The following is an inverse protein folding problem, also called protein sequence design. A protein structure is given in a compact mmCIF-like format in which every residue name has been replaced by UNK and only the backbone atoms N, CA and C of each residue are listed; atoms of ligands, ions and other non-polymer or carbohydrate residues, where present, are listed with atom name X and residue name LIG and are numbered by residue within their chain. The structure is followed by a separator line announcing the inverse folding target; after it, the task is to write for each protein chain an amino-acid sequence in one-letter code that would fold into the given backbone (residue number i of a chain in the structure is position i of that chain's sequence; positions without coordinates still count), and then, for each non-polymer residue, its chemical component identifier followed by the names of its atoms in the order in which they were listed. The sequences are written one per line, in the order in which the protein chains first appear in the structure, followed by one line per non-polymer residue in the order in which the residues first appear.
data_IF_316748254383
#
_entry.id   IF_316748254383
#
_cell.length_a   1.000
_cell.length_b   1.000
_cell.length_c   1.000
_cell.angle_alpha   90.00
_cell.angle_beta   90.00
_cell.angle_gamma   90.00
#
_symmetry.space_group_name_H-M   'P 1'
#
loop_
_entity.id
_entity.type
_entity.pdbx_description
1 polymer ?
#
# COMPACT_ATOMS: atom_id res chain seq x y z
N UNK A 1 24.43 -6.72 -5.29
CA UNK A 1 23.08 -5.82 -4.38
C UNK A 1 22.56 -6.66 -3.36
N UNK A 2 22.56 -6.08 -2.45
CA UNK A 2 22.10 -6.56 -0.46
C UNK A 2 20.71 -6.70 -0.68
N UNK A 3 20.24 -7.87 -0.27
CA UNK A 3 18.49 -8.36 -0.26
C UNK A 3 17.85 -7.72 1.06
N UNK A 4 17.06 -7.16 1.15
CA UNK A 4 16.23 -6.72 2.30
C UNK A 4 15.05 -7.53 2.02
N UNK A 5 14.47 -8.35 3.38
CA UNK A 5 13.19 -9.19 3.05
C UNK A 5 12.35 -8.46 4.33
N UNK A 6 11.18 -8.02 3.69
CA UNK A 6 10.38 -7.05 4.42
C UNK A 6 9.43 -8.10 4.85
N UNK A 7 8.82 -8.26 6.14
CA UNK A 7 8.47 -9.24 7.19
C UNK A 7 6.61 -8.67 6.61
N UNK A 8 6.11 -9.21 6.34
CA UNK A 8 4.08 -8.49 5.87
C UNK A 8 3.60 -9.47 7.06
N UNK A 9 2.04 -8.98 7.70
CA UNK A 9 1.11 -9.85 8.23
C UNK A 9 0.24 -9.34 7.04
N UNK A 10 -0.88 -9.78 6.84
CA UNK A 10 -1.73 -9.62 5.80
C UNK A 10 -3.09 -10.12 6.98
N UNK A 11 -3.81 -8.89 6.82
CA UNK A 11 -5.29 -8.86 7.53
C UNK A 11 -6.21 -8.60 6.47
N UNK A 12 -7.54 -9.91 6.74
CA UNK A 12 -8.33 -10.40 5.73
C UNK A 12 -9.47 -10.12 6.48
N UNK A 13 -10.67 -9.83 5.41
CA UNK A 13 -12.29 -9.95 6.43
C UNK A 13 -12.52 -11.59 6.83
N UNK A 14 -11.84 -12.33 5.52
CA UNK A 14 -12.35 -13.87 5.42
C UNK A 14 -11.39 -14.22 4.19
N UNK A 15 -11.00 -15.99 4.72
CA UNK A 15 -10.59 -16.72 3.53
C UNK A 15 -10.46 -16.58 2.11
N UNK A 16 -11.85 -16.24 1.63
CA UNK A 16 -11.72 -15.95 0.00
C UNK A 16 -11.19 -15.70 -0.67
N UNK A 17 -10.19 -14.63 -0.07
CA UNK A 17 -9.52 -13.59 -0.90
C UNK A 17 -8.14 -13.93 -0.92
N UNK A 18 -7.71 -14.84 0.18
CA UNK A 18 -6.57 -15.50 0.21
C UNK A 18 -5.39 -15.64 -0.71
N UNK A 19 -5.99 -16.43 -1.62
CA UNK A 19 -5.21 -17.16 -2.96
C UNK A 19 -5.18 -16.06 -3.86
N UNK A 20 -5.99 -14.71 -4.04
CA UNK A 20 -5.88 -13.82 -5.24
C UNK A 20 -5.08 -12.97 -4.28
N UNK A 21 -4.95 -12.43 -2.81
CA UNK A 21 -3.91 -11.52 -2.49
C UNK A 21 -2.80 -12.11 -2.54
N UNK A 22 -2.39 -13.77 -2.16
CA UNK A 22 -1.34 -14.01 -2.04
C UNK A 22 -0.27 -13.43 -3.60
N UNK A 23 -0.93 -13.80 -4.48
CA UNK A 23 -1.04 -13.73 -5.82
C UNK A 23 -0.55 -12.42 -6.64
N UNK A 24 -1.11 -11.10 -5.85
CA UNK A 24 -0.61 -10.03 -5.95
C UNK A 24 0.70 -9.68 -5.18
N UNK A 25 0.56 -10.56 -3.78
CA UNK A 25 2.00 -10.02 -3.41
C UNK A 25 2.82 -10.42 -3.53
N UNK A 26 2.92 -11.92 -4.34
CA UNK A 26 4.18 -12.06 -4.44
C UNK A 26 4.63 -11.32 -6.28
N UNK A 27 3.64 -10.82 -6.57
CA UNK A 27 3.74 -10.45 -7.97
C UNK A 27 4.47 -9.00 -7.71
N UNK A 28 3.82 -8.04 -6.91
CA UNK A 28 4.48 -7.09 -6.14
C UNK A 28 5.91 -7.24 -5.61
N UNK A 29 6.08 -8.31 -5.13
CA UNK A 29 7.44 -8.80 -4.03
C UNK A 29 8.55 -9.16 -5.33
N UNK A 30 8.03 -9.65 -6.34
CA UNK A 30 8.83 -9.69 -7.65
C UNK A 30 9.31 -8.63 -8.34
N UNK A 31 8.13 -7.67 -8.99
CA UNK A 31 8.85 -5.98 -9.68
C UNK A 31 9.86 -5.25 -8.53
N UNK A 32 9.11 -5.33 -6.95
CA UNK A 32 10.14 -4.68 -6.07
C UNK A 32 11.61 -5.57 -6.17
N UNK A 33 11.57 -6.48 -5.97
CA UNK A 33 12.87 -7.32 -6.13
C UNK A 33 13.61 -6.74 -7.15
N UNK A 34 13.73 -6.99 -8.01
CA UNK A 34 13.66 -6.42 -9.41
C UNK A 34 14.27 -4.91 -9.64
N UNK A 35 13.55 -4.17 -8.89
CA UNK A 35 13.94 -2.53 -9.23
C UNK A 35 14.21 -2.11 -8.03
N UNK A 36 14.53 -3.22 -6.93
CA UNK A 36 15.10 -2.58 -5.69
C UNK A 36 16.05 -3.16 -4.02
N UNK A 37 15.66 -4.56 -4.76
CA UNK A 37 16.21 -5.88 -4.32
C UNK A 37 15.53 -6.05 -2.87
N UNK A 38 14.21 -5.46 -2.59
CA UNK A 38 13.82 -5.84 -1.50
C UNK A 38 12.58 -6.50 -1.84
N UNK A 39 12.51 -8.30 -0.88
CA UNK A 39 11.28 -8.84 -1.29
C UNK A 39 10.48 -8.98 0.41
N UNK A 40 9.27 -8.94 -0.53
CA UNK A 40 8.05 -9.29 0.43
C UNK A 40 8.17 -10.63 1.08
N UNK A 41 7.23 -11.29 2.11
CA UNK A 41 7.60 -12.20 3.19
C UNK A 41 6.66 -12.14 3.71
N UNK A 42 4.87 -12.70 3.30
CA UNK A 42 4.15 -13.10 4.17
C UNK A 42 4.08 -13.82 5.14
N UNK A 43 4.47 -13.31 6.50
CA UNK A 43 4.67 -13.84 8.02
C UNK A 43 3.52 -14.68 8.31
N UNK A 44 2.38 -13.90 8.47
CA UNK A 44 1.26 -14.63 8.95
C UNK A 44 -0.01 -13.67 8.09
N UNK A 45 -1.32 -14.44 8.13
CA UNK A 45 -2.51 -14.24 7.49
C UNK A 45 -3.49 -13.82 9.18
N UNK A 46 -4.12 -12.95 9.66
CA UNK A 46 -4.74 -12.72 10.24
C UNK A 46 -6.38 -12.24 9.80
N UNK A 47 -7.18 -12.81 11.12
CA UNK A 47 -8.56 -12.04 10.20
C UNK A 47 -8.81 -10.73 10.83
N UNK A 48 -9.67 -9.68 10.02
CA UNK A 48 -10.04 -8.49 10.52
C UNK A 48 -11.37 -8.52 10.60
N UNK A 49 -12.22 -8.08 11.41
CA UNK A 49 -13.81 -7.31 11.11
C UNK A 49 -14.12 -5.97 11.15
N UNK A 50 -14.36 -5.63 9.88
CA UNK A 50 -13.90 -4.25 9.62
C UNK A 50 -15.34 -3.22 10.58
N UNK A 51 -15.03 -2.46 11.50
CA UNK A 51 -15.92 -1.22 12.31
C UNK A 51 -16.03 0.54 11.44
N UNK A 52 -15.34 0.65 10.69
CA UNK A 52 -15.05 1.79 10.29
C UNK A 52 -15.10 1.72 8.41
N UNK A 53 -15.50 2.50 7.51
CA UNK A 53 -15.22 2.55 6.13
C UNK A 53 -14.38 3.81 5.15
N UNK A 54 -14.33 4.35 6.56
CA UNK A 54 -13.34 5.82 6.45
C UNK A 54 -11.85 5.57 6.58
N UNK A 55 -11.01 6.82 5.82
CA UNK A 55 -9.62 6.17 5.91
C UNK A 55 -8.75 5.89 6.84
N UNK A 56 -9.59 6.69 7.82
CA UNK A 56 -8.72 7.09 9.06
C UNK A 56 -9.09 6.20 9.63
N UNK A 57 -10.28 5.93 9.78
CA UNK A 57 -10.77 4.89 10.96
C UNK A 57 -10.32 2.93 10.63
N UNK A 58 -10.29 2.74 9.22
CA UNK A 58 -9.47 1.56 9.30
C UNK A 58 -7.83 1.84 9.23
N UNK A 59 -6.84 2.86 8.82
CA UNK A 59 -5.80 2.37 9.35
C UNK A 59 -5.61 2.46 10.70
N UNK A 60 -6.64 3.17 11.68
CA UNK A 60 -6.32 3.07 12.88
C UNK A 60 -6.78 1.54 13.69
N UNK A 61 -7.67 0.98 12.67
CA UNK A 61 -8.28 -0.30 13.03
C UNK A 61 -6.94 -1.14 12.73
N UNK A 62 -6.64 -1.67 11.52
CA UNK A 62 -5.39 -1.87 11.85
C UNK A 62 -3.92 -1.70 12.57
N UNK A 63 -3.92 -0.20 12.38
CA UNK A 63 -2.85 -0.23 14.23
C UNK A 63 -3.18 -0.90 15.41
N UNK A 64 -4.30 -0.99 15.50
CA UNK A 64 -4.83 -1.65 17.03
C UNK A 64 -5.04 -2.52 17.08
N UNK A 65 -5.19 -3.34 15.70
CA UNK A 65 -4.67 -4.96 15.75
C UNK A 65 -3.56 -5.72 15.69
N UNK A 66 -2.82 -4.31 15.62
CA UNK A 66 -1.38 -5.07 14.91
C UNK A 66 -0.52 -4.40 16.64
N UNK A 67 -0.89 -4.12 17.39
CA UNK A 67 -0.39 -3.62 18.73
C UNK A 67 -0.48 -4.87 19.32
N UNK A 68 -1.72 -5.79 19.14
CA UNK A 68 -1.65 -6.90 20.07
C UNK A 68 -1.00 -8.06 19.25
N UNK A 69 -0.23 -8.16 18.07
CA UNK A 69 0.49 -9.26 17.29
C UNK A 69 1.55 -9.27 18.13
N UNK A 70 2.38 -10.50 18.57
CA UNK A 70 3.12 -10.56 19.38
C UNK A 70 4.66 -10.88 18.85
N UNK A 71 4.98 -11.19 17.42
CA UNK A 71 5.88 -11.65 16.65
C UNK A 71 6.36 -10.32 15.86
N UNK A 72 7.34 -9.84 15.56
CA UNK A 72 8.20 -8.57 15.28
C UNK A 72 7.93 -8.88 13.28
N UNK A 73 7.29 -7.55 12.80
CA UNK A 73 7.01 -7.52 11.51
C UNK A 73 7.46 -5.74 11.12
N UNK A 74 7.43 -6.17 9.74
CA UNK A 74 7.75 -4.90 8.76
C UNK A 74 6.64 -3.84 8.49
N UNK A 75 5.39 -4.32 7.73
CA UNK A 75 4.20 -3.87 7.33
C UNK A 75 3.39 -4.73 7.72
N UNK A 76 1.98 -3.79 7.78
CA UNK A 76 0.77 -4.82 7.62
C UNK A 76 -0.42 -4.39 6.30
N UNK A 77 -0.61 -5.28 5.75
CA UNK A 77 -1.14 -5.39 4.46
C UNK A 77 -2.70 -5.78 4.76
N UNK A 78 -3.85 -5.08 4.99
CA UNK A 78 -4.79 -4.99 4.89
C UNK A 78 -5.85 -5.32 3.83
N UNK A 79 -7.12 -5.97 3.96
CA UNK A 79 -8.35 -5.78 2.44
C UNK A 79 -9.43 -5.61 2.97
N UNK A 80 -9.84 -4.68 2.57
CA UNK A 80 -11.34 -4.25 3.27
C UNK A 80 -12.35 -3.98 1.44
N UNK A 81 -12.96 -5.25 1.38
CA UNK A 81 -13.36 -4.95 0.32
C UNK A 81 -14.56 -4.04 0.42
N UNK A 82 -15.12 -3.17 -0.90
CA UNK A 82 -16.05 -2.46 -0.79
C UNK A 82 -17.33 -3.18 -1.11
N UNK A 83 -18.33 -2.83 -0.46
CA UNK A 83 -19.44 -2.92 -0.39
C UNK A 83 -20.09 -2.68 -1.53
N UNK A 84 -21.13 -3.45 -2.31
CA UNK A 84 -21.90 -2.76 -3.23
C UNK A 84 -22.61 -1.37 -3.77
N UNK A 85 -22.59 -0.86 -3.13
CA UNK A 85 -22.72 0.56 -2.18
C UNK A 85 -22.04 1.87 -2.45
N UNK A 86 -20.45 1.26 -2.16
CA UNK A 86 -19.36 1.52 -1.33
C UNK A 86 -18.90 1.78 -3.13
N UNK A 87 -19.07 0.28 -4.18
CA UNK A 87 -18.64 0.62 -5.38
C UNK A 87 -19.30 1.49 -6.31
N UNK A 88 -20.78 1.68 -5.88
CA UNK A 88 -21.08 2.01 -6.97
C UNK A 88 -20.68 3.93 -6.70
N UNK A 89 -20.57 4.69 -5.08
CA UNK A 89 -19.84 5.80 -4.82
C UNK A 89 -18.96 5.90 -5.39
N UNK A 90 -18.28 4.98 -5.37
CA UNK A 90 -16.85 4.81 -6.01
C UNK A 90 -16.75 5.32 -7.88
N UNK A 91 -17.75 4.60 -8.04
CA UNK A 91 -17.59 4.66 -9.60
C UNK A 91 -18.10 6.18 -9.85
N UNK A 92 -19.10 6.77 -9.21
CA UNK A 92 -19.95 7.87 -9.45
C UNK A 92 -18.96 9.17 -9.72
N UNK A 93 -18.35 9.34 -8.34
CA UNK A 93 -17.41 10.46 -7.47
C UNK A 93 -15.79 10.10 -7.23
N UNK A 94 -15.51 9.08 -8.01
CA UNK A 94 -13.87 8.44 -7.39
C UNK A 94 -13.90 8.48 -6.15
N UNK A 95 -12.46 7.69 -5.52
CA UNK A 95 -12.50 7.63 -4.11
C UNK A 95 -10.94 7.26 -4.20
N UNK A 96 -10.35 6.21 -3.11
CA UNK A 96 -9.35 5.40 -2.29
C UNK A 96 -9.59 4.43 -3.05
N UNK A 97 -8.52 3.40 -4.09
CA UNK A 97 -8.50 1.92 -3.65
C UNK A 97 -7.58 1.55 -2.89
N UNK A 98 -6.17 2.21 -2.33
CA UNK A 98 -5.76 2.12 -1.81
C UNK A 98 -4.71 3.17 -0.82
N UNK A 99 -4.12 2.77 0.57
CA UNK A 99 -4.03 3.66 1.27
C UNK A 99 -2.53 3.44 2.44
N UNK A 100 -1.88 4.27 2.74
CA UNK A 100 -1.12 3.65 3.99
C UNK A 100 -0.73 4.71 4.77
N UNK A 101 -0.59 4.52 6.03
CA UNK A 101 -0.54 5.28 7.17
C UNK A 101 0.65 6.60 7.14
N UNK A 102 0.13 7.48 7.44
CA UNK A 102 1.31 8.91 7.43
C UNK A 102 2.47 8.98 8.65
N UNK A 103 1.88 7.75 9.68
CA UNK A 103 2.84 8.16 10.52
C UNK A 103 4.17 7.28 10.57
N UNK A 104 3.62 6.60 10.50
CA UNK A 104 4.82 5.26 10.35
C UNK A 104 5.31 4.40 8.92
N UNK A 105 4.39 4.79 8.06
CA UNK A 105 4.40 4.01 6.84
C UNK A 105 4.44 2.95 6.96
N UNK A 106 3.81 2.22 7.30
CA UNK A 106 3.48 0.48 7.66
C UNK A 106 2.21 -0.06 7.77
N UNK A 107 1.07 0.44 7.64
CA UNK A 107 0.13 0.33 7.69
C UNK A 107 -0.87 0.78 6.00
N UNK A 108 -0.86 -0.85 5.72
CA UNK A 108 -1.73 -0.46 4.19
C UNK A 108 -2.99 -1.23 4.23
N UNK A 109 -4.04 -0.63 3.69
CA UNK A 109 -5.38 -0.67 3.19
C UNK A 109 -5.35 -0.49 1.89
N UNK A 110 -6.37 -1.87 1.34
CA UNK A 110 -6.38 -2.15 -0.20
C UNK A 110 -7.92 -2.13 0.37
N UNK A 111 -8.88 -1.45 -0.90
CA UNK A 111 -10.11 -1.60 -1.16
C UNK A 111 -10.26 -2.72 -2.26
N UNK A 112 -9.61 -2.43 -3.30
CA UNK A 112 -9.42 -3.43 -4.62
C UNK A 112 -8.12 -4.54 -4.48
N UNK A 113 -8.24 -5.91 -5.22
CA UNK A 113 -6.76 -6.51 -5.31
C UNK A 113 -6.65 -6.19 -6.63
N UNK A 114 -5.58 -5.06 -6.73
CA UNK A 114 -4.82 -4.52 -7.71
C UNK A 114 -3.42 -4.34 -7.49
N UNK A 115 -2.35 -5.33 -8.42
CA UNK A 115 -1.26 -5.43 -7.95
C UNK A 115 -0.53 -3.68 -8.36
N UNK A 116 -1.15 -3.24 -9.12
CA UNK A 116 -0.83 -1.59 -9.28
C UNK A 116 -0.34 -0.92 -7.99
N UNK A 117 -2.06 -0.95 -7.30
CA UNK A 117 -2.42 -0.33 -6.05
C UNK A 117 -1.44 -0.84 -4.79
N UNK A 118 -1.49 -2.09 -5.05
CA UNK A 118 -0.86 -2.70 -3.60
C UNK A 118 0.94 -1.97 -4.11
N UNK A 119 1.20 -2.45 -4.90
CA UNK A 119 2.87 -2.00 -4.95
C UNK A 119 2.78 -0.47 -5.52
N UNK A 120 2.15 0.77 -5.59
CA UNK A 120 2.26 2.04 -5.12
C UNK A 120 2.21 2.27 -3.01
N UNK A 121 1.45 1.76 -2.99
CA UNK A 121 1.52 1.92 -1.66
C UNK A 121 2.76 1.36 -0.43
N UNK A 122 3.21 0.29 -1.16
CA UNK A 122 4.28 -0.70 -0.74
C UNK A 122 5.26 0.69 -0.64
N UNK A 123 5.34 0.65 -2.03
CA UNK A 123 6.59 1.79 -2.44
C UNK A 123 6.77 3.27 -1.74
N UNK A 124 5.63 3.84 -1.05
CA UNK A 124 5.21 4.81 -0.11
C UNK A 124 6.18 4.59 1.43
N UNK A 125 5.89 3.07 1.68
CA UNK A 125 6.40 3.01 2.77
C UNK A 125 7.93 3.18 2.80
N UNK A 126 9.02 3.53 1.54
CA UNK A 126 10.17 3.87 1.64
C UNK A 126 10.51 5.45 0.92
N UNK A 127 9.19 6.18 0.43
CA UNK A 127 9.42 7.21 -0.23
C UNK A 127 8.80 8.28 0.75
N UNK A 128 10.19 9.27 1.77
CA UNK A 128 9.49 10.75 2.09
C UNK A 128 9.56 12.08 1.44
N UNK A 129 10.35 11.82 0.77
CA UNK A 129 10.42 13.77 0.17
C UNK A 129 9.17 13.88 -0.73
N UNK A 130 9.02 12.82 -2.03
CA UNK A 130 7.69 13.29 -1.77
C UNK A 130 6.27 12.10 -1.94
N UNK A 131 5.22 12.21 -1.87
CA UNK A 131 4.29 11.89 -1.94
C UNK A 131 3.88 10.96 -2.90
N UNK A 132 4.03 11.85 -4.20
CA UNK A 132 3.39 11.30 -5.36
C UNK A 132 4.29 12.02 -6.25
N UNK A 133 4.52 10.84 -7.15
CA UNK A 133 5.57 11.49 -8.33
C UNK A 133 4.83 11.28 -9.70
N UNK A 134 5.72 11.05 -10.95
CA UNK A 134 5.31 10.32 -11.99
C UNK A 134 5.50 8.38 -12.05
N UNK A 135 5.33 7.92 -12.85
CA UNK A 135 5.15 6.34 -13.40
C UNK A 135 4.63 5.80 -12.43
N UNK A 136 4.70 4.73 -11.56
CA UNK A 136 4.37 3.98 -10.57
C UNK A 136 3.55 4.99 -9.44
N UNK A 137 4.26 5.61 -9.02
CA UNK A 137 3.73 6.60 -7.78
C UNK A 137 3.04 8.12 -8.13
N UNK A 138 2.07 8.06 -9.03
CA UNK A 138 1.56 9.19 -9.83
C UNK A 138 0.26 9.18 -9.00
N UNK A 139 -0.28 10.47 -8.33
CA UNK A 139 -1.23 10.42 -7.84
C UNK A 139 -2.53 10.44 -8.45
N UNK A 140 -2.75 10.34 -9.78
CA UNK A 140 -3.83 10.42 -10.65
C UNK A 140 -4.14 9.14 -11.34
N UNK A 141 -5.43 8.37 -10.63
CA UNK A 141 -5.71 7.59 -11.72
C UNK A 141 -6.83 8.19 -12.40
N UNK A 142 -7.07 8.16 -13.38
CA UNK A 142 -8.07 9.07 -14.39
C UNK A 142 -8.24 7.47 -15.06
N UNK A 143 -9.15 7.17 -14.24
CA UNK A 143 -10.36 5.74 -14.52
C UNK A 143 -11.50 6.51 -15.35
N UNK A 144 -12.07 6.09 -16.60
CA UNK A 144 -13.02 6.50 -17.11
C UNK A 144 -14.60 5.67 -17.02
N UNK A 145 -13.55 4.47 -16.68
CA UNK A 145 -14.73 3.16 -16.14
C UNK A 145 -13.82 2.51 -15.31
N UNK A 146 -14.94 2.17 -14.26
CA UNK A 146 -14.19 1.20 -12.57
C UNK A 146 -14.12 -0.05 -13.04
N UNK A 147 -12.91 -0.69 -13.47
CA UNK A 147 -12.19 -2.01 -13.40
C UNK A 147 -11.93 -2.25 -14.85
N UNK A 148 -12.09 -1.22 -16.02
CA UNK A 148 -12.08 -0.93 -17.39
C UNK A 148 -11.25 -0.60 -18.02
N UNK A 149 -11.30 1.06 -17.43
CA UNK A 149 -10.20 1.94 -18.61
C UNK A 149 -9.52 2.98 -17.50
N UNK A 150 -8.52 2.63 -16.68
CA UNK A 150 -7.45 3.45 -15.99
C UNK A 150 -6.07 4.10 -17.04
N UNK A 151 -5.96 5.06 -17.73
CA UNK A 151 -4.79 5.06 -18.39
C UNK A 151 -3.46 5.51 -17.52
N UNK A 152 -2.73 5.08 -18.26
CA UNK A 152 -0.99 5.20 -17.56
C UNK A 152 -0.72 4.57 -16.47
N UNK A 153 -0.90 3.08 -16.45
CA UNK A 153 -0.91 1.93 -15.62
C UNK A 153 0.94 2.11 -15.33
N UNK A 154 2.11 2.58 -14.89
CA UNK A 154 3.33 2.08 -14.69
C UNK A 154 3.33 1.08 -14.26
N UNK A 155 3.97 0.36 -13.87
CA UNK A 155 4.33 -0.53 -13.09
C UNK A 155 5.81 -0.03 -12.15
N UNK A 156 6.65 0.45 -13.41
CA UNK A 156 8.17 0.87 -12.85
C UNK A 156 8.54 2.54 -12.07
N UNK A 157 9.29 2.65 -11.00
CA UNK A 157 9.45 4.10 -10.16
C UNK A 157 10.13 4.64 -11.25
N UNK A 158 10.15 5.80 -11.24
CA UNK A 158 11.39 6.26 -11.69
C UNK A 158 13.00 6.27 -10.98
N UNK A 159 13.52 7.21 -11.73
CA UNK A 159 14.77 6.75 -10.89
C UNK A 159 15.17 7.52 -9.70
N UNK A 160 14.82 8.52 -9.21
CA UNK A 160 14.80 9.41 -8.42
C UNK A 160 13.89 8.66 -7.41
N UNK A 161 13.15 8.17 -7.54
CA UNK A 161 11.90 7.07 -6.26
C UNK A 161 12.70 6.02 -6.65
N UNK A 162 13.27 5.50 -7.25
CA UNK A 162 14.06 3.96 -6.81
C UNK A 162 15.41 4.31 -6.37
N UNK A 163 15.83 5.20 -6.56
CA UNK A 163 17.16 5.38 -5.27
C UNK A 163 16.81 5.51 -4.12
N UNK A 164 15.84 6.84 -3.89
CA UNK A 164 15.55 7.29 -2.21
C UNK A 164 14.85 5.32 -2.11
N UNK A 165 14.00 5.08 -2.54
CA UNK A 165 13.48 3.78 -1.74
C UNK A 165 15.08 2.49 -1.73
N UNK A 166 15.97 2.91 -2.26
CA UNK A 166 17.51 2.21 -2.33
C UNK A 166 18.27 2.80 -0.81
N UNK A 167 18.30 3.84 -0.67
CA UNK A 167 18.45 4.95 0.30
C UNK A 167 17.99 4.27 1.37
N UNK A 168 16.71 4.14 1.74
CA UNK A 168 15.74 3.84 2.17
C UNK A 168 15.46 2.46 2.69
N UNK A 169 16.04 1.56 2.19
CA UNK A 169 15.79 0.15 1.92
C UNK A 169 15.92 -0.57 3.71
N UNK A 170 16.83 -0.14 4.62
CA UNK A 170 17.21 -0.35 5.54
C UNK A 170 16.48 -0.24 6.97
N UNK A 171 15.74 0.84 6.55
CA UNK A 171 14.74 1.65 7.74
C UNK A 171 13.91 1.12 8.46
N UNK A 172 13.91 1.21 9.38
CA UNK A 172 12.83 0.70 10.94
C UNK A 172 11.77 0.66 11.09
N UNK A 173 11.03 0.15 10.60
CA UNK A 173 9.47 0.15 10.35
C UNK A 173 8.75 0.45 11.39
N UNK A 174 9.25 0.74 12.81
CA UNK A 174 8.78 0.81 14.29
C UNK A 174 9.34 2.75 14.25
N UNK A 175 9.80 3.01 13.52
CA UNK A 175 9.84 4.27 13.76
C UNK A 175 8.90 5.32 13.04
N UNK A 176 8.32 6.00 13.80
CA UNK A 176 7.80 7.22 12.81
C UNK A 176 8.96 7.93 12.14
N UNK A 177 7.34 8.69 10.93
CA UNK A 177 8.30 9.34 9.95
C UNK A 177 8.41 11.00 10.22
N UNK A 178 8.95 12.04 9.84
CA UNK A 178 9.04 13.14 9.61
C UNK A 178 9.01 13.12 8.50
N UNK A 179 7.19 13.68 7.48
CA UNK A 179 7.15 13.64 5.87
C UNK A 179 7.23 14.71 5.87
N UNK A 180 8.17 15.45 4.89
CA UNK A 180 8.54 16.43 4.39
C UNK A 180 7.20 17.11 3.36
N UNK A 181 5.62 17.65 4.46
CA UNK A 181 5.12 18.50 3.64
C UNK A 181 5.73 19.49 2.91
N UNK A 182 5.93 19.27 1.24
CA UNK A 182 5.87 20.56 -0.03
C UNK A 182 4.40 21.05 -0.11
N UNK A 183 4.39 21.71 0.83
CA UNK A 183 3.00 22.52 0.12
C UNK A 183 2.91 23.29 -1.36
N UNK A 184 3.00 22.69 -2.16
CA UNK A 184 2.57 23.11 -3.53
C UNK A 184 1.54 24.10 -3.56
N UNK A 185 1.76 25.23 -3.40
CA UNK A 185 1.05 26.73 -3.29
C UNK A 185 0.02 26.38 -4.19
N UNK A 186 -1.39 26.81 -3.63
CA UNK A 186 -2.62 27.40 -4.30
C UNK A 186 -1.98 28.68 -4.47
N UNK A 187 -1.90 28.88 -6.28
CA UNK A 187 -1.73 30.04 -6.96
C UNK A 187 -2.88 29.90 -7.65
#
# INVERSE_FOLDING_TARGET
MPVRQVAVVVLVPDDRHLTELGKIIDECSQLLFQQTGIRIFVKNYQTISWKSSDRAGMLQQVSDSMKAFPDPYDMAIAFAPMSFPQLLSFAAFGGWEGVIDDVYRRYVVLRTIDSNVLLHELVHGFLFSNTHTHGLMGATRICLVPGIACFHRSMDLDREDREEVMRKKWRNFSSEIHLRVVVDGIQ
#
